data_IF_171268655224
#
_entry.id   IF_171268655224
#
_cell.length_a   1.000
_cell.length_b   1.000
_cell.length_c   1.000
_cell.angle_alpha   90.00
_cell.angle_beta   90.00
_cell.angle_gamma   90.00
#
_symmetry.space_group_name_H-M   'P 1'
#
loop_
_entity.id
_entity.type
_entity.pdbx_description
1 polymer ?
#
# COMPACT_ATOMS: atom_id res chain seq x y z
N UNK A 1 -1.43 10.66 6.08
CA UNK A 1 -0.02 11.30 5.73
C UNK A 1 -0.28 12.84 6.61
N UNK A 2 0.43 12.85 7.77
CA UNK A 2 1.01 14.13 8.66
C UNK A 2 1.20 15.26 7.79
N UNK A 3 1.63 15.08 6.25
CA UNK A 3 1.72 16.30 5.51
C UNK A 3 0.92 17.14 4.73
N UNK A 4 0.03 17.10 5.12
CA UNK A 4 -1.33 17.58 3.96
C UNK A 4 -1.33 19.21 4.44
N UNK A 5 -1.04 19.12 5.99
CA UNK A 5 -1.38 20.57 6.96
C UNK A 5 0.34 21.07 7.04
N UNK A 6 1.27 21.24 6.24
CA UNK A 6 2.01 21.57 5.84
C UNK A 6 2.56 22.05 4.36
N UNK A 7 2.19 23.54 3.78
CA UNK A 7 2.73 23.47 2.46
C UNK A 7 4.12 23.88 2.19
N UNK A 8 4.36 22.57 2.20
CA UNK A 8 5.37 21.64 1.32
C UNK A 8 5.98 22.68 -0.01
N UNK A 9 7.40 23.01 0.30
CA UNK A 9 7.60 23.59 -1.26
C UNK A 9 8.06 23.00 -2.09
N UNK A 10 7.24 23.15 -3.17
CA UNK A 10 6.96 22.75 -4.62
C UNK A 10 7.62 21.45 -4.96
N UNK A 11 9.06 21.86 -5.02
CA UNK A 11 10.19 21.24 -5.53
C UNK A 11 10.18 19.74 -4.47
N UNK A 12 9.74 19.89 -3.20
CA UNK A 12 10.19 18.90 -2.73
C UNK A 12 8.58 17.89 -2.29
N UNK A 13 7.59 18.63 -2.77
CA UNK A 13 6.16 17.92 -3.31
C UNK A 13 6.65 16.72 -4.54
N UNK A 14 6.80 17.58 -5.50
CA UNK A 14 7.25 16.79 -6.36
C UNK A 14 8.49 15.72 -6.37
N UNK A 15 9.23 15.79 -5.84
CA UNK A 15 10.46 14.86 -5.17
C UNK A 15 9.39 13.35 -4.26
N UNK A 16 8.42 13.97 -3.61
CA UNK A 16 7.91 13.17 -2.74
C UNK A 16 6.96 11.99 -3.48
N UNK A 17 6.01 12.79 -4.66
CA UNK A 17 5.55 12.26 -5.79
C UNK A 17 6.13 11.42 -6.80
N UNK A 18 7.48 12.05 -7.25
CA UNK A 18 8.01 10.94 -8.36
C UNK A 18 8.73 9.64 -7.45
N UNK A 19 8.95 9.82 -5.84
CA UNK A 19 8.93 8.59 -5.19
C UNK A 19 8.36 8.01 -4.73
N UNK A 20 7.10 8.50 -4.82
CA UNK A 20 6.07 7.46 -4.55
C UNK A 20 5.65 6.44 -6.31
N UNK A 21 5.84 7.10 -7.37
CA UNK A 21 5.44 6.74 -8.56
C UNK A 21 6.48 5.23 -8.26
N UNK A 22 7.97 6.18 -8.48
CA UNK A 22 8.87 4.97 -8.88
C UNK A 22 8.65 3.35 -7.52
N UNK A 23 8.80 3.86 -6.41
CA UNK A 23 7.55 2.71 -5.65
C UNK A 23 6.93 1.97 -6.26
N UNK A 24 5.74 2.21 -6.76
CA UNK A 24 4.83 1.65 -7.29
C UNK A 24 4.93 1.22 -8.61
N UNK A 25 5.84 1.57 -9.42
CA UNK A 25 6.16 0.66 -10.35
C UNK A 25 7.24 -0.02 -10.07
N UNK A 26 8.31 -0.03 -9.22
CA UNK A 26 8.75 -1.06 -8.69
C UNK A 26 7.72 -2.31 -8.24
N UNK A 27 7.29 -2.04 -7.40
CA UNK A 27 6.13 -3.03 -6.58
C UNK A 27 5.41 -4.04 -7.71
N UNK A 28 5.06 -3.04 -8.37
CA UNK A 28 4.21 -3.60 -9.99
C UNK A 28 5.12 -4.85 -11.00
N UNK A 29 6.59 -4.23 -11.57
CA UNK A 29 6.83 -5.06 -11.47
C UNK A 29 7.61 -6.41 -10.71
N UNK A 30 7.76 -6.41 -9.36
CA UNK A 30 7.73 -7.69 -8.58
C UNK A 30 6.76 -8.53 -8.38
N UNK A 31 5.58 -7.74 -8.29
CA UNK A 31 3.79 -8.59 -8.29
C UNK A 31 3.67 -9.22 -9.07
N UNK A 32 4.36 -8.99 -10.69
CA UNK A 32 4.31 -10.27 -11.96
C UNK A 32 5.28 -11.25 -11.78
N UNK A 33 6.21 -11.46 -10.75
CA UNK A 33 6.77 -12.48 -10.67
C UNK A 33 6.53 -13.14 -9.64
N UNK A 34 5.17 -13.12 -8.83
CA UNK A 34 4.63 -14.15 -8.33
C UNK A 34 3.63 -14.89 -8.88
N UNK A 35 3.23 -15.83 -9.53
CA UNK A 35 1.62 -15.96 -10.07
C UNK A 35 0.95 -16.41 -9.12
N UNK A 36 1.05 -16.47 -7.61
CA UNK A 36 -0.13 -16.64 -6.67
C UNK A 36 -1.16 -15.66 -6.65
N UNK A 37 -0.10 -14.15 -7.40
CA UNK A 37 -1.16 -12.68 -7.22
C UNK A 37 -2.26 -12.86 -8.60
N UNK A 38 -3.76 -12.74 -7.87
CA UNK A 38 -4.75 -12.72 -8.61
C UNK A 38 -5.22 -11.06 -8.89
N UNK A 39 -4.26 -10.41 -8.87
CA UNK A 39 -4.74 -9.31 -9.89
C UNK A 39 -4.65 -9.07 -11.34
N UNK A 40 -5.64 -8.30 -11.73
CA UNK A 40 -5.65 -8.16 -13.16
C UNK A 40 -4.86 -7.34 -13.23
N UNK A 41 -5.39 -5.90 -12.13
CA UNK A 41 -4.54 -4.76 -12.46
C UNK A 41 -3.52 -4.06 -11.72
N UNK A 42 -2.29 -4.63 -12.43
CA UNK A 42 -1.06 -4.45 -11.43
C UNK A 42 -0.60 -3.61 -10.74
N UNK A 43 -0.70 -2.48 -11.86
CA UNK A 43 -0.56 -0.98 -10.87
C UNK A 43 -1.48 -0.97 -10.30
N UNK A 44 -2.73 -0.83 -10.32
CA UNK A 44 -3.85 -0.83 -9.12
C UNK A 44 -3.36 -1.12 -7.80
N UNK A 45 -3.29 -2.71 -7.96
CA UNK A 45 -2.58 -3.43 -6.28
C UNK A 45 -1.66 -2.87 -6.07
N UNK A 46 -0.24 -2.61 -6.66
CA UNK A 46 0.81 -2.09 -6.27
C UNK A 46 0.73 -0.15 -5.60
N UNK A 47 -0.14 0.11 -6.58
CA UNK A 47 -0.54 2.05 -5.77
C UNK A 47 -1.25 1.24 -4.62
N UNK A 48 -2.48 0.21 -4.57
CA UNK A 48 -2.97 0.17 -2.99
C UNK A 48 -2.64 -0.71 -1.92
N UNK A 49 -1.59 -1.21 -2.56
CA UNK A 49 0.20 -2.31 -1.17
C UNK A 49 0.95 -0.55 -1.07
N UNK A 50 1.40 0.04 -1.33
CA UNK A 50 2.47 0.87 -1.47
C UNK A 50 1.41 2.04 -0.14
N UNK A 51 0.65 2.20 -0.62
CA UNK A 51 0.31 3.25 0.45
C UNK A 51 -0.85 2.95 1.43
N UNK A 52 -1.21 2.02 1.37
CA UNK A 52 -1.42 0.79 2.69
C UNK A 52 -0.24 0.91 4.02
N UNK A 53 1.06 0.33 3.20
CA UNK A 53 1.96 -0.04 4.02
C UNK A 53 2.12 1.62 4.96
N UNK A 54 2.20 2.56 3.72
CA UNK A 54 2.57 4.09 4.32
C UNK A 54 1.94 4.47 5.31
N UNK A 55 0.50 4.37 4.80
CA UNK A 55 -0.78 5.30 5.87
C UNK A 55 -0.14 4.29 6.92
N UNK A 56 -0.71 2.51 6.95
CA UNK A 56 -0.45 2.52 8.39
C UNK A 56 0.41 2.31 8.99
N UNK A 57 1.85 2.23 8.92
CA UNK A 57 3.34 2.15 9.40
C UNK A 57 3.40 3.76 9.47
N UNK A 58 2.84 4.68 9.18
CA UNK A 58 2.54 5.86 9.52
C UNK A 58 2.16 6.64 10.51
N UNK A 59 0.82 5.82 10.96
CA UNK A 59 -0.02 6.02 11.79
C UNK A 59 0.46 5.35 13.24
N UNK A 60 0.81 4.44 12.74
CA UNK A 60 1.33 3.00 14.08
C UNK A 60 2.65 4.19 14.43
N UNK A 61 3.85 4.82 13.95
CA UNK A 61 4.74 5.30 14.07
C UNK A 61 4.54 6.50 14.88
N UNK A 62 3.42 7.52 14.40
CA UNK A 62 3.26 8.85 14.84
C UNK A 62 2.52 8.72 16.05
N UNK A 63 1.68 7.47 16.43
CA UNK A 63 0.53 7.76 17.55
C UNK A 63 1.17 6.33 18.47
N UNK A 64 2.48 6.38 19.42
CA UNK A 64 2.52 5.29 20.08
C UNK A 64 1.67 5.39 21.52
N UNK A 65 0.64 5.96 21.87
CA UNK A 65 -0.12 5.80 22.79
C UNK A 65 -1.19 5.19 22.34
N UNK A 66 -1.69 5.00 21.08
CA UNK A 66 -2.86 4.59 20.92
C UNK A 66 -2.71 3.21 19.79
N UNK A 67 -1.22 2.74 20.49
CA UNK A 67 -1.18 0.99 19.82
C UNK A 67 -1.44 0.38 20.58
N UNK A 68 -2.39 -0.41 20.33
CA UNK A 68 -3.51 -1.26 20.60
C UNK A 68 -2.41 -3.09 20.43
N UNK A 69 -1.47 -3.37 19.76
CA UNK A 69 -0.80 -4.23 19.10
C UNK A 69 1.07 -4.12 19.70
N UNK A 70 1.93 -4.52 19.35
CA UNK A 70 3.18 -4.89 19.64
C UNK A 70 3.67 -4.83 17.33
N UNK A 71 4.93 -4.35 17.71
CA UNK A 71 5.31 -3.35 16.55
C UNK A 71 5.28 -5.19 15.75
N UNK A 72 5.72 -6.36 16.29
CA UNK A 72 5.44 -7.59 15.55
C UNK A 72 4.30 -8.23 15.15
N UNK A 73 3.46 -7.93 16.19
CA UNK A 73 1.73 -8.62 16.01
C UNK A 73 1.35 -7.49 14.14
N UNK A 74 1.85 -5.67 14.54
CA UNK A 74 1.13 -5.10 13.35
C UNK A 74 1.70 -5.86 12.51
N UNK A 75 3.05 -5.62 12.12
CA UNK A 75 3.50 -6.36 10.89
C UNK A 75 3.45 -7.91 10.20
N UNK A 76 2.54 -8.70 11.23
CA UNK A 76 2.82 -10.03 10.98
C UNK A 76 1.02 -9.60 10.14
N UNK A 77 0.40 -9.04 11.34
CA UNK A 77 -1.57 -8.47 10.35
C UNK A 77 -1.44 -7.74 9.39
N UNK A 78 -0.32 -6.46 9.10
CA UNK A 78 -0.25 -5.95 7.83
C UNK A 78 -0.07 -6.84 6.97
N UNK A 79 1.53 -7.49 6.75
CA UNK A 79 1.83 -8.56 5.55
C UNK A 79 0.38 -9.31 5.55
N UNK A 80 -0.36 -10.33 6.57
CA UNK A 80 -1.76 -11.27 6.10
C UNK A 80 -2.53 -10.24 5.57
N UNK A 81 -2.85 -9.04 5.91
CA UNK A 81 -4.28 -8.37 5.36
C UNK A 81 -3.88 -8.35 3.61
N UNK A 82 -2.35 -7.63 3.36
CA UNK A 82 -1.67 -7.60 2.21
C UNK A 82 -1.81 -8.90 1.06
N UNK A 83 -1.76 -10.31 1.89
CA UNK A 83 -1.10 -11.38 1.21
C UNK A 83 -2.35 -12.13 0.57
N UNK A 84 -3.00 -11.30 1.84
CA UNK A 84 -4.67 -11.74 1.31
C UNK A 84 -5.57 -11.12 -0.02
N UNK A 85 -5.19 -10.10 0.41
CA UNK A 85 -5.53 -8.81 -0.39
C UNK A 85 -5.12 -9.35 -2.32
N UNK A 86 -4.08 -9.57 -2.27
CA UNK A 86 -2.98 -10.20 -3.58
C UNK A 86 -3.39 -11.38 -4.27
N UNK A 87 -3.67 -12.63 -3.48
CA UNK A 87 -3.84 -13.78 -3.70
C UNK A 87 -5.46 -14.47 -3.99
N UNK A 88 -6.46 -13.34 -3.01
CA UNK A 88 -7.78 -14.05 -3.18
C UNK A 88 -8.31 -13.92 -4.88
N UNK A 89 -9.17 -14.79 -4.69
CA UNK A 89 -9.89 -14.93 -6.39
C UNK A 89 -10.85 -13.65 -6.68
N UNK A 90 -10.30 -13.26 -7.91
CA UNK A 90 -11.68 -11.51 -8.02
C UNK A 90 -12.55 -12.66 -8.14
N UNK A 91 -13.69 -11.93 -8.25
CA UNK A 91 -15.17 -12.26 -7.81
C UNK A 91 -15.52 -11.92 -9.33
N UNK A 92 -15.66 -13.02 -10.12
CA UNK A 92 -15.91 -12.56 -11.34
C UNK A 92 -17.33 -11.92 -11.22
N UNK A 93 -17.37 -10.29 -11.29
CA UNK A 93 -18.50 -9.72 -11.57
C UNK A 93 -19.52 -10.29 -12.72
N UNK A 94 -20.94 -10.94 -12.30
CA UNK A 94 -22.14 -10.89 -13.52
C UNK A 94 -22.23 -9.66 -14.27
N UNK A 95 -22.10 -9.83 -15.45
CA UNK A 95 -22.48 -8.09 -16.00
C UNK A 95 -24.24 -8.15 -15.76
N UNK A 96 -24.71 -7.06 -14.82
CA UNK A 96 -25.67 -6.63 -15.03
C UNK A 96 -26.63 -6.59 -15.96
N UNK A 97 -27.60 -6.98 -15.75
CA UNK A 97 -28.39 -7.21 -17.20
C UNK A 97 -29.03 -5.74 -17.73
#
# INVERSE_FOLDING_TARGET
MLLEETRLPERLHQVLLGAEREAIEAMAGRLRLFPEVRRAALDCAAYFVIHTVEGLTHRFAAHPADQMVDRNDFVAELVTMLEAYLTRAEETKEPVP
#
